data_IF_203982567943
#
_entry.id   IF_203982567943
#
_cell.length_a   1.000
_cell.length_b   1.000
_cell.length_c   1.000
_cell.angle_alpha   90.00
_cell.angle_beta   90.00
_cell.angle_gamma   90.00
#
_symmetry.space_group_name_H-M   'P 1'
#
loop_
_entity.id
_entity.type
_entity.pdbx_description
1 polymer ?
#
# COMPACT_ATOMS: atom_id res chain seq x y z
N UNK A 1 4.50 7.14 -22.24
CA UNK A 1 5.20 6.30 -21.58
C UNK A 1 4.69 5.32 -21.60
N UNK A 2 5.08 3.59 -22.35
CA UNK A 2 4.62 2.84 -22.40
C UNK A 2 4.52 2.21 -20.26
N UNK A 3 3.63 1.40 -20.14
CA UNK A 3 3.88 1.02 -18.77
C UNK A 3 4.63 -0.15 -18.65
N UNK A 4 5.72 -0.32 -18.04
CA UNK A 4 6.40 -1.39 -18.30
C UNK A 4 5.43 -2.46 -17.38
N UNK A 5 5.78 -3.70 -18.71
CA UNK A 5 4.96 -5.07 -18.12
C UNK A 5 5.56 -5.27 -17.43
N UNK A 6 5.02 -5.25 -15.94
CA UNK A 6 5.37 -6.25 -14.68
C UNK A 6 5.29 -7.83 -15.13
N UNK A 7 6.83 -8.29 -14.39
CA UNK A 7 7.15 -9.31 -14.53
C UNK A 7 6.05 -10.61 -14.07
N UNK A 8 5.64 -12.15 -14.25
CA UNK A 8 5.19 -12.64 -13.32
C UNK A 8 5.38 -12.88 -11.65
N UNK A 9 4.38 -13.27 -11.14
CA UNK A 9 4.73 -13.23 -9.45
C UNK A 9 4.88 -14.85 -9.08
N UNK A 10 6.35 -14.68 -8.46
CA UNK A 10 6.95 -16.01 -8.26
C UNK A 10 6.17 -16.38 -6.27
N UNK A 11 6.43 -17.65 -5.94
CA UNK A 11 6.06 -18.11 -4.31
C UNK A 11 6.67 -17.13 -3.48
N UNK A 12 8.00 -16.60 -4.06
CA UNK A 12 8.89 -15.81 -3.05
C UNK A 12 8.29 -14.88 -2.84
N UNK A 13 8.07 -14.29 -4.02
CA UNK A 13 7.41 -12.90 -3.80
C UNK A 13 6.03 -12.85 -3.14
N UNK A 14 5.19 -13.92 -3.28
CA UNK A 14 4.36 -14.03 -2.43
C UNK A 14 4.54 -14.15 -0.66
N UNK A 15 5.64 -14.62 -0.63
CA UNK A 15 6.06 -15.04 0.78
C UNK A 15 6.55 -13.23 1.17
N UNK A 16 7.45 -13.05 0.57
CA UNK A 16 8.26 -11.56 1.16
C UNK A 16 6.72 -10.66 1.35
N UNK A 17 5.95 -10.48 0.37
CA UNK A 17 4.74 -9.73 0.47
C UNK A 17 4.16 -9.82 1.81
N UNK A 18 3.28 -11.30 2.03
CA UNK A 18 2.98 -11.49 3.39
C UNK A 18 4.15 -11.40 4.77
N UNK A 19 5.10 -11.59 4.58
CA UNK A 19 6.24 -11.24 5.90
C UNK A 19 6.27 -9.30 6.06
N UNK A 20 5.88 -8.60 5.18
CA UNK A 20 6.66 -7.59 5.13
C UNK A 20 5.14 -6.87 4.75
N UNK A 21 4.14 -7.14 4.27
CA UNK A 21 2.65 -6.28 4.18
C UNK A 21 2.08 -5.07 5.50
N UNK A 22 2.66 -5.71 7.09
CA UNK A 22 2.47 -4.34 7.63
C UNK A 22 3.58 -3.71 8.09
N UNK A 23 4.52 -4.03 7.60
CA UNK A 23 5.92 -3.32 7.87
C UNK A 23 6.22 -1.96 7.04
N UNK A 24 5.64 -2.52 5.69
CA UNK A 24 6.31 -1.75 4.41
C UNK A 24 5.25 -1.46 3.72
N UNK A 25 4.58 -0.22 2.99
CA UNK A 25 3.55 0.25 2.04
C UNK A 25 3.53 -0.71 0.86
N UNK A 26 3.11 -1.11 0.45
CA UNK A 26 2.30 -1.53 -1.28
C UNK A 26 3.58 -1.21 -2.27
N UNK A 27 3.91 0.55 -2.20
CA UNK A 27 4.49 0.71 -2.73
C UNK A 27 5.93 0.14 -2.60
N UNK A 28 6.53 0.34 -1.69
CA UNK A 28 7.94 -0.23 -0.91
C UNK A 28 8.08 -1.58 -1.56
N UNK A 29 6.82 -2.14 -0.83
CA UNK A 29 7.14 -3.52 -1.30
C UNK A 29 7.23 -3.81 -3.04
N UNK A 30 6.66 -3.31 -3.58
CA UNK A 30 6.54 -3.33 -5.24
C UNK A 30 7.72 -2.97 -5.71
N UNK A 31 8.35 -1.77 -5.23
CA UNK A 31 10.10 -1.33 -5.82
C UNK A 31 11.13 -2.17 -5.29
N UNK A 32 11.09 -3.18 -4.20
CA UNK A 32 11.89 -4.33 -3.54
C UNK A 32 11.91 -5.62 -4.86
N UNK A 33 10.64 -5.99 -4.99
CA UNK A 33 10.06 -6.86 -6.05
C UNK A 33 10.14 -6.87 -7.52
N UNK A 34 10.08 -5.12 -7.38
CA UNK A 34 10.13 -5.21 -9.06
C UNK A 34 8.90 -5.36 -9.86
N UNK A 35 8.07 -5.30 -8.92
CA UNK A 35 6.77 -5.82 -9.60
C UNK A 35 5.60 -4.75 -9.31
N UNK A 36 4.20 -4.23 -9.89
CA UNK A 36 3.31 -3.36 -9.50
C UNK A 36 2.62 -3.25 -8.50
N UNK A 37 2.49 -2.44 -7.92
CA UNK A 37 1.77 -2.09 -6.69
C UNK A 37 0.26 -2.87 -6.90
N UNK A 38 -0.30 -2.89 -7.84
CA UNK A 38 -1.26 -3.70 -8.10
C UNK A 38 -1.13 -5.24 -7.70
N UNK A 39 0.17 -5.64 -8.21
CA UNK A 39 0.05 -7.17 -8.02
C UNK A 39 0.58 -7.05 -6.23
N UNK A 40 1.40 -6.27 -6.00
CA UNK A 40 0.96 -6.60 -4.28
C UNK A 40 -0.10 -6.97 -3.91
N UNK A 41 -1.09 -5.91 -4.22
CA UNK A 41 -2.11 -5.70 -3.64
C UNK A 41 -3.32 -6.94 -4.01
N UNK A 42 -3.36 -7.36 -5.00
CA UNK A 42 -3.19 -8.60 -5.60
C UNK A 42 -3.20 -10.06 -4.97
N UNK A 43 -1.76 -10.06 -4.40
CA UNK A 43 -1.35 -11.06 -3.80
C UNK A 43 -1.98 -11.01 -2.52
N UNK A 44 -2.76 -9.82 -1.47
CA UNK A 44 -2.91 -9.84 -0.49
C UNK A 44 -4.08 -10.52 -0.38
N UNK A 45 -5.31 -9.83 -1.82
CA UNK A 45 -6.29 -9.99 -1.57
C UNK A 45 -6.65 -12.06 -2.02
N UNK A 46 -5.79 -12.25 -2.91
CA UNK A 46 -5.62 -14.19 -3.19
C UNK A 46 -5.29 -14.55 -1.72
N UNK A 47 -4.22 -14.20 -1.42
CA UNK A 47 -4.04 -14.35 -0.01
C UNK A 47 -5.38 -14.55 1.08
N UNK A 48 -6.01 -13.59 0.92
CA UNK A 48 -7.15 -13.53 2.12
C UNK A 48 -8.29 -14.24 1.76
N UNK A 49 -8.42 -14.15 0.49
CA UNK A 49 -9.63 -15.18 0.03
C UNK A 49 -9.04 -16.72 0.13
N UNK A 50 -8.24 -17.16 0.10
CA UNK A 50 -7.69 -18.53 1.22
C UNK A 50 -7.36 -18.60 2.56
N UNK A 51 -8.72 -17.79 3.30
CA UNK A 51 -8.49 -17.76 4.91
C UNK A 51 -6.84 -17.47 5.45
N UNK A 52 -5.85 -16.59 4.48
CA UNK A 52 -4.80 -16.03 5.36
C UNK A 52 -5.24 -15.03 6.15
N UNK A 53 -5.03 -14.69 7.39
CA UNK A 53 -5.42 -13.29 7.93
C UNK A 53 -4.37 -12.44 7.68
N UNK A 54 -4.73 -11.23 7.27
CA UNK A 54 -3.46 -10.16 6.77
C UNK A 54 -4.49 -8.99 7.36
N UNK A 55 -3.95 -8.61 8.47
CA UNK A 55 -4.68 -7.22 8.87
C UNK A 55 -4.69 -6.06 7.67
N UNK A 56 -6.14 -5.47 7.71
CA UNK A 56 -5.49 -3.98 6.73
C UNK A 56 -4.68 -2.96 7.67
N UNK A 57 -4.15 -2.21 6.97
CA UNK A 57 -3.98 -1.22 7.17
C UNK A 57 -4.23 0.10 7.93
N UNK A 58 -5.08 0.20 8.84
CA UNK A 58 -6.39 1.35 9.31
C UNK A 58 -5.57 2.15 9.84
N UNK A 59 -4.60 3.19 9.00
CA UNK A 59 -4.03 4.25 9.52
C UNK A 59 -5.28 5.64 9.63
N UNK A 60 -5.97 5.79 10.42
CA UNK A 60 -6.39 7.01 10.49
C UNK A 60 -5.20 8.36 10.43
N UNK A 61 -5.09 8.71 9.21
CA UNK A 61 -4.40 9.62 8.97
C UNK A 61 -5.92 11.08 8.42
N UNK A 62 -5.15 11.93 9.34
CA UNK A 62 -6.11 13.06 9.39
C UNK A 62 -6.19 13.27 7.78
N UNK A 63 -7.29 13.99 7.18
CA UNK A 63 -7.38 14.33 5.85
C UNK A 63 -6.57 15.78 5.99
N UNK A 64 -5.32 15.90 5.25
CA UNK A 64 -4.64 16.91 4.14
C UNK A 64 -5.23 18.24 4.81
N UNK A 65 -6.32 17.78 4.16
CA UNK A 65 -7.31 19.31 3.71
C UNK A 65 -8.02 19.84 5.06
N UNK A 66 -8.15 19.23 6.18
CA UNK A 66 -8.61 19.12 7.34
C UNK A 66 -7.94 20.12 8.24
N UNK A 67 -6.48 19.48 8.20
CA UNK A 67 -5.17 20.01 8.78
C UNK A 67 -5.17 21.37 8.42
N UNK A 68 -4.80 21.42 6.97
CA UNK A 68 -4.66 22.31 6.59
C UNK A 68 -5.61 24.04 6.40
N UNK A 69 -7.03 23.30 6.42
CA UNK A 69 -8.05 24.24 6.80
C UNK A 69 -7.89 24.94 8.16
N UNK A 70 -7.60 23.86 9.47
CA UNK A 70 -7.34 24.11 10.78
C UNK A 70 -6.32 25.28 10.82
N UNK A 71 -4.97 24.78 10.45
CA UNK A 71 -3.97 25.85 9.87
C UNK A 71 -4.44 27.14 9.59
N UNK A 72 -5.11 28.10 8.55
CA UNK A 72 -5.71 28.94 7.96
C UNK A 72 -6.75 29.69 8.78
N UNK A 73 -7.48 29.09 9.37
CA UNK A 73 -8.21 29.67 10.52
C UNK A 73 -7.45 29.91 11.74
N UNK A 74 -6.30 28.85 11.84
CA UNK A 74 -5.33 29.74 13.29
C UNK A 74 -4.71 30.67 12.96
N UNK A 75 -4.45 30.87 11.23
CA UNK A 75 -3.57 32.08 10.87
C UNK A 75 -4.29 33.37 10.49
N UNK A 76 -5.74 33.00 11.02
CA UNK A 76 -6.95 34.50 11.04
C UNK A 76 -7.00 34.81 9.37
N UNK A 77 -6.70 33.81 8.16
CA UNK A 77 -6.69 34.25 7.10
C UNK A 77 -8.14 33.42 6.14
N UNK A 78 -9.15 32.57 7.38
CA UNK A 78 -10.40 31.96 6.65
C UNK A 78 -11.63 32.14 7.87
#
# INVERSE_FOLDING_TARGET
MARKRSRPVTKEDVKFVYENYLKMSAAEIAEKLGISKFQVMKIVTELRKRGVNIPKKVGKRENPIDAFVKELKAAGKA
#
